data_IF_545263860482
#
_entry.id   IF_545263860482
#
_cell.length_a   1.000
_cell.length_b   1.000
_cell.length_c   1.000
_cell.angle_alpha   90.00
_cell.angle_beta   90.00
_cell.angle_gamma   90.00
#
_symmetry.space_group_name_H-M   'P 1'
#
loop_
_entity.id
_entity.type
_entity.pdbx_description
1 polymer ?
#
# COMPACT_ATOMS: atom_id res chain seq x y z
N UNK A 1 12.86 20.29 -13.87
CA UNK A 1 11.46 19.93 -12.61
C UNK A 1 11.80 18.39 -12.48
N UNK A 2 12.22 18.12 -11.45
CA UNK A 2 12.29 16.46 -11.16
C UNK A 2 11.42 15.67 -10.95
N UNK A 3 10.65 14.68 -11.62
CA UNK A 3 9.48 14.05 -11.59
C UNK A 3 9.84 13.06 -10.14
N UNK A 4 9.26 13.37 -9.13
CA UNK A 4 9.61 12.60 -8.02
C UNK A 4 9.03 13.37 -6.51
N UNK A 5 8.65 14.15 -6.75
CA UNK A 5 7.92 15.55 -5.68
C UNK A 5 6.60 15.97 -5.39
N UNK A 6 5.92 15.04 -4.81
CA UNK A 6 4.36 15.36 -4.32
C UNK A 6 4.04 16.46 -3.86
N UNK A 7 5.06 17.06 -2.81
CA UNK A 7 4.96 18.37 -2.74
C UNK A 7 6.38 18.88 -1.53
N UNK A 8 5.86 20.26 -0.78
CA UNK A 8 6.93 20.38 -0.23
C UNK A 8 5.95 20.44 1.07
N UNK A 9 7.58 20.12 1.95
CA UNK A 9 6.94 20.38 3.64
C UNK A 9 8.24 21.16 4.52
N UNK A 10 7.15 22.25 5.14
CA UNK A 10 8.51 22.79 6.11
C UNK A 10 7.99 22.52 7.40
N UNK A 11 9.37 22.13 7.77
CA UNK A 11 9.52 21.93 9.47
C UNK A 11 10.06 23.28 9.97
N UNK A 12 9.15 24.18 10.88
CA UNK A 12 9.89 24.99 11.75
C UNK A 12 10.02 24.45 12.99
N UNK A 13 11.19 24.56 13.60
CA UNK A 13 11.60 24.35 14.75
C UNK A 13 12.55 25.71 15.10
N UNK A 14 11.78 26.17 16.24
CA UNK A 14 12.48 27.43 16.36
C UNK A 14 12.91 28.70 15.98
N UNK A 15 14.03 28.79 15.18
CA UNK A 15 14.41 29.85 14.42
C UNK A 15 15.07 29.20 13.32
N UNK A 16 14.53 27.70 13.12
CA UNK A 16 14.90 26.93 11.83
C UNK A 16 14.13 26.73 11.16
N UNK A 17 13.98 26.72 9.58
CA UNK A 17 13.25 26.20 8.78
C UNK A 17 13.75 25.48 7.36
N UNK A 18 13.00 24.18 7.97
CA UNK A 18 13.60 23.35 7.10
C UNK A 18 12.81 22.99 6.01
N UNK A 19 13.04 22.43 4.46
CA UNK A 19 12.29 22.45 3.86
C UNK A 19 12.55 20.97 2.75
N UNK A 20 11.64 20.38 3.30
CA UNK A 20 11.28 18.60 2.70
C UNK A 20 11.07 19.00 1.18
N UNK A 21 11.25 18.26 0.07
CA UNK A 21 10.60 17.51 -0.61
C UNK A 21 10.49 16.15 -0.29
N UNK A 22 8.84 16.51 -0.13
CA UNK A 22 7.85 14.83 0.53
C UNK A 22 7.61 14.11 -1.12
N UNK A 23 7.73 12.72 -1.09
CA UNK A 23 7.02 11.92 -1.28
C UNK A 23 5.98 11.32 -1.05
N UNK A 24 5.27 10.60 -1.18
CA UNK A 24 4.19 9.98 -0.28
C UNK A 24 3.67 8.45 -0.87
N UNK A 25 3.79 7.50 -0.14
CA UNK A 25 3.76 6.38 -0.46
C UNK A 25 2.71 5.45 0.15
N UNK A 26 1.84 5.05 -0.36
CA UNK A 26 0.93 4.06 0.28
C UNK A 26 1.26 3.00 0.89
N UNK A 27 2.29 2.14 0.12
CA UNK A 27 2.89 1.18 0.61
C UNK A 27 4.55 1.19 0.15
N UNK A 28 5.56 0.56 0.82
CA UNK A 28 6.90 0.50 0.76
C UNK A 28 7.59 -0.88 0.50
N UNK A 29 7.48 -1.00 -0.20
CA UNK A 29 8.95 -2.62 -0.38
C UNK A 29 10.51 -2.01 -1.15
N UNK A 30 11.67 -2.84 -1.29
CA UNK A 30 13.02 -3.18 -0.85
C UNK A 30 12.96 -2.82 -2.68
N UNK A 31 12.46 -3.05 -3.25
CA UNK A 31 12.60 -2.49 -4.82
C UNK A 31 12.01 -1.56 -5.00
N UNK A 32 10.79 -0.72 -4.12
CA UNK A 32 10.82 0.75 -3.96
C UNK A 32 11.43 1.68 -3.53
N UNK A 33 12.47 1.13 -2.95
CA UNK A 33 13.38 1.90 -2.20
C UNK A 33 14.53 2.09 -2.80
N UNK A 34 14.61 0.74 -3.79
CA UNK A 34 15.98 0.40 -4.59
C UNK A 34 16.04 1.59 -5.86
N UNK A 35 14.31 1.76 -6.25
CA UNK A 35 14.30 3.08 -7.43
C UNK A 35 14.59 4.43 -6.61
N UNK A 36 13.56 4.22 -5.38
CA UNK A 36 13.67 5.72 -4.77
C UNK A 36 15.07 6.15 -4.82
N UNK A 37 15.78 5.54 -4.32
CA UNK A 37 17.67 5.66 -4.64
C UNK A 37 18.33 6.25 -5.68
N UNK A 38 17.82 5.44 -6.97
CA UNK A 38 18.12 5.45 -8.08
C UNK A 38 17.98 6.83 -9.06
N UNK A 39 16.64 7.22 -8.58
CA UNK A 39 16.15 8.70 -9.50
C UNK A 39 16.23 9.54 -8.16
N UNK A 40 16.58 9.56 -7.04
CA UNK A 40 17.10 10.50 -6.16
C UNK A 40 18.73 10.51 -6.16
N UNK A 41 18.85 11.57 -7.14
CA UNK A 41 20.24 11.84 -7.17
C UNK A 41 20.72 12.71 -6.43
N UNK A 42 20.51 12.80 -4.76
CA UNK A 42 20.47 12.84 -3.65
C UNK A 42 21.46 13.41 -2.91
N UNK A 43 20.94 14.79 -2.96
CA UNK A 43 21.33 15.83 -1.79
C UNK A 43 20.35 15.08 -0.66
N UNK A 44 20.58 13.92 -0.08
CA UNK A 44 20.13 13.46 0.64
C UNK A 44 19.55 13.81 1.81
N UNK A 45 19.65 15.10 2.41
CA UNK A 45 19.41 16.15 3.39
C UNK A 45 18.05 16.77 3.24
N UNK A 46 17.27 17.05 2.17
CA UNK A 46 15.87 17.29 1.75
C UNK A 46 15.30 16.37 1.69
N UNK A 47 15.11 15.16 0.95
CA UNK A 47 14.42 14.34 0.63
C UNK A 47 13.54 13.73 2.19
N UNK A 48 12.11 13.38 2.28
CA UNK A 48 11.32 13.25 3.30
C UNK A 48 10.11 11.74 2.76
N UNK A 49 10.31 10.99 2.98
CA UNK A 49 9.63 9.96 2.35
C UNK A 49 8.26 9.79 3.60
N UNK A 50 7.04 10.27 3.04
CA UNK A 50 5.44 9.75 4.28
C UNK A 50 4.95 9.00 3.72
N UNK A 51 4.65 8.04 4.70
CA UNK A 51 4.07 6.71 4.35
C UNK A 51 2.53 6.23 5.30
N UNK A 52 1.97 5.25 5.10
CA UNK A 52 0.76 5.33 5.69
C UNK A 52 1.54 4.14 6.90
N UNK A 53 2.71 3.19 6.70
CA UNK A 53 2.96 1.94 8.18
C UNK A 53 4.37 2.09 7.50
N UNK A 54 5.38 2.14 8.30
CA UNK A 54 6.70 1.36 8.24
C UNK A 54 6.63 0.25 9.10
N UNK A 55 6.46 -0.96 8.98
CA UNK A 55 7.41 -2.08 10.08
C UNK A 55 8.72 -2.12 10.44
N UNK A 56 8.68 -2.53 11.44
CA UNK A 56 9.90 -2.74 12.26
C UNK A 56 11.02 -3.19 11.64
N UNK A 57 11.31 -4.08 10.32
CA UNK A 57 12.11 -4.55 9.47
C UNK A 57 12.68 -2.99 8.38
N UNK A 58 11.78 -2.42 8.21
CA UNK A 58 11.99 -1.53 7.10
C UNK A 58 12.46 -0.48 7.40
N UNK A 59 12.16 -0.09 8.88
CA UNK A 59 12.70 0.97 9.53
C UNK A 59 13.92 0.99 9.32
N UNK A 60 14.03 -0.19 10.04
CA UNK A 60 15.82 -0.58 9.98
C UNK A 60 16.45 -0.20 8.73
N UNK A 61 15.81 -0.70 7.48
CA UNK A 61 16.60 -0.45 6.16
C UNK A 61 16.62 1.08 6.19
N UNK A 62 15.56 1.20 6.42
CA UNK A 62 15.43 2.95 5.73
C UNK A 62 16.75 3.91 6.82
N UNK A 63 16.52 3.58 7.69
CA UNK A 63 17.84 4.04 8.85
C UNK A 63 19.24 3.91 8.26
N UNK A 64 19.23 2.66 8.13
CA UNK A 64 21.13 2.37 7.62
C UNK A 64 21.09 2.71 5.54
N UNK A 65 20.25 3.52 5.62
CA UNK A 65 20.24 4.05 4.13
C UNK A 65 19.99 5.61 4.45
N UNK A 66 20.06 6.14 5.71
CA UNK A 66 19.84 7.05 5.86
C UNK A 66 19.23 7.99 5.00
N UNK A 67 17.89 7.51 4.84
CA UNK A 67 16.52 8.16 4.17
C UNK A 67 15.84 8.38 5.09
N UNK A 68 15.21 9.74 5.32
CA UNK A 68 14.43 10.65 6.10
C UNK A 68 12.46 10.15 5.79
N UNK A 69 12.20 9.08 6.95
CA UNK A 69 10.69 8.59 6.67
C UNK A 69 9.76 9.47 7.57
N UNK A 70 8.69 9.35 7.65
CA UNK A 70 7.47 9.30 8.43
C UNK A 70 6.76 8.45 8.16
N UNK A 71 5.42 7.75 9.40
CA UNK A 71 4.59 6.74 9.00
C UNK A 71 3.18 7.61 9.61
N UNK A 72 2.01 7.24 9.43
CA UNK A 72 0.96 7.57 10.48
C UNK A 72 0.88 7.04 11.95
N UNK A 73 1.62 6.04 12.15
CA UNK A 73 1.68 5.62 13.54
C UNK A 73 2.28 5.87 14.70
N UNK A 74 3.12 6.83 13.39
CA UNK A 74 4.34 8.21 14.67
C UNK A 74 5.54 7.38 14.82
N UNK A 75 6.18 6.75 13.86
CA UNK A 75 7.51 6.51 14.00
C UNK A 75 7.76 7.65 12.51
N UNK A 76 9.27 8.26 12.96
CA UNK A 76 9.87 8.89 12.00
C UNK A 76 11.46 8.97 12.43
N UNK A 77 12.02 9.21 11.05
CA UNK A 77 13.63 9.02 11.20
C UNK A 77 13.91 10.34 10.39
N UNK A 78 14.35 11.57 10.56
CA UNK A 78 15.09 12.58 9.92
C UNK A 78 16.27 12.76 10.67
N UNK A 79 17.64 12.40 9.36
CA UNK A 79 18.70 13.31 9.75
C UNK A 79 19.24 14.18 9.21
N UNK A 80 18.91 15.85 9.47
CA UNK A 80 19.41 16.44 8.80
C UNK A 80 19.92 17.87 9.54
N UNK A 81 21.59 17.93 9.82
CA UNK A 81 22.09 18.89 10.58
C UNK A 81 21.28 20.05 10.55
N UNK A 82 20.64 20.64 11.59
CA UNK A 82 21.20 20.70 13.00
C UNK A 82 20.10 19.38 13.33
N UNK A 83 18.96 18.94 12.80
CA UNK A 83 18.16 18.24 13.26
C UNK A 83 18.26 16.42 12.97
N UNK A 84 17.89 15.92 14.70
CA UNK A 84 18.02 14.72 14.39
C UNK A 84 16.79 14.36 15.30
N UNK A 85 16.23 13.83 14.84
CA UNK A 85 14.77 12.88 15.09
C UNK A 85 14.87 11.08 15.06
N UNK A 86 14.41 10.36 15.66
CA UNK A 86 14.55 8.87 16.05
C UNK A 86 13.39 8.71 16.64
N UNK A 87 12.26 8.63 16.38
CA UNK A 87 10.84 7.98 17.12
C UNK A 87 10.59 6.76 16.48
N UNK A 88 11.02 6.09 17.28
CA UNK A 88 10.24 4.48 17.66
C UNK A 88 8.63 4.32 18.15
N UNK A 89 8.16 4.29 17.19
CA UNK A 89 6.48 4.36 17.47
C UNK A 89 6.26 3.14 18.53
N UNK A 90 5.58 2.95 19.54
CA UNK A 90 5.21 1.31 20.41
C UNK A 90 4.27 1.19 19.71
N UNK A 91 4.80 -0.39 19.28
CA UNK A 91 3.85 -1.02 18.30
C UNK A 91 2.71 -0.67 18.55
N UNK A 92 2.04 -0.42 17.38
CA UNK A 92 0.12 -0.40 17.71
C UNK A 92 -0.71 -1.51 18.07
N UNK A 93 -0.90 -1.64 18.87
CA UNK A 93 -1.50 -3.02 19.26
C UNK A 93 -2.15 -3.23 18.22
N UNK A 94 -2.14 -4.43 17.26
CA UNK A 94 -2.22 -4.97 16.22
C UNK A 94 -1.94 -3.43 15.07
N UNK A 95 -1.33 -3.67 14.07
CA UNK A 95 -0.93 -2.97 13.10
C UNK A 95 -2.13 -3.34 12.73
N UNK A 96 -3.12 -1.54 12.15
CA UNK A 96 -4.25 -1.64 11.11
C UNK A 96 -4.16 -2.75 10.01
N UNK A 97 -4.56 -4.18 10.32
CA UNK A 97 -4.35 -4.96 8.98
C UNK A 97 -4.42 -4.18 7.80
N UNK A 98 -3.13 -3.71 7.68
CA UNK A 98 -2.49 -3.51 5.98
C UNK A 98 -3.28 -4.58 5.66
N UNK A 99 -4.42 -4.55 4.86
CA UNK A 99 -4.79 -6.21 4.10
C UNK A 99 -3.82 -6.14 3.24
N UNK A 100 -3.02 -7.20 3.65
CA UNK A 100 -2.24 -7.64 2.59
C UNK A 100 -2.82 -8.33 1.60
N UNK A 101 -2.39 -7.73 0.15
CA UNK A 101 -2.76 -8.55 -0.82
C UNK A 101 -2.63 -9.87 -0.81
N UNK A 102 -3.40 -10.77 0.01
CA UNK A 102 -4.60 -11.35 0.35
C UNK A 102 -4.28 -12.05 -0.59
N UNK A 103 -4.42 -13.74 -0.71
CA UNK A 103 -4.85 -14.45 -1.40
C UNK A 103 -5.53 -14.59 -2.14
N UNK A 104 -6.36 -13.55 -2.43
CA UNK A 104 -6.78 -13.31 -3.59
C UNK A 104 -5.85 -12.62 -4.69
N UNK A 105 -5.25 -12.58 -4.75
CA UNK A 105 -4.00 -12.02 -5.83
C UNK A 105 -2.61 -13.01 -6.27
N UNK A 106 -3.05 -14.44 -5.73
CA UNK A 106 -2.36 -15.61 -5.88
C UNK A 106 -2.62 -16.21 -7.18
N UNK A 107 -1.79 -17.01 -8.09
CA UNK A 107 -2.09 -17.41 -9.38
C UNK A 107 -3.83 -17.90 -9.50
N UNK A 108 -4.36 -18.42 -8.54
CA UNK A 108 -5.77 -18.83 -9.00
C UNK A 108 -6.53 -17.97 -8.37
N UNK A 109 -6.46 -17.03 -7.53
CA UNK A 109 -7.30 -15.59 -7.39
C UNK A 109 -6.97 -14.37 -8.44
N UNK A 110 -6.38 -15.05 -9.23
CA UNK A 110 -6.09 -13.47 -10.32
C UNK A 110 -7.01 -13.95 -11.72
N UNK A 111 -7.23 -15.37 -11.33
CA UNK A 111 -7.40 -16.23 -13.07
C UNK A 111 -9.04 -16.42 -12.08
N UNK A 112 -9.53 -16.27 -11.23
CA UNK A 112 -11.32 -15.33 -10.84
C UNK A 112 -11.44 -14.17 -10.91
N UNK A 113 -10.28 -13.19 -10.42
CA UNK A 113 -10.17 -11.97 -11.39
C UNK A 113 -10.35 -11.52 -12.72
N UNK A 114 -9.50 -12.03 -13.17
CA UNK A 114 -9.71 -12.25 -14.65
C UNK A 114 -11.12 -12.83 -15.15
N UNK A 115 -11.38 -13.71 -15.09
CA UNK A 115 -12.97 -14.39 -15.41
C UNK A 115 -13.82 -13.54 -15.05
N UNK A 116 -14.44 -12.85 -13.73
CA UNK A 116 -15.09 -11.80 -13.36
C UNK A 116 -15.16 -10.71 -14.09
N UNK A 117 -13.79 -9.70 -14.77
CA UNK A 117 -13.83 -8.82 -15.31
C UNK A 117 -14.28 -9.28 -17.04
N UNK A 118 -13.71 -10.18 -17.73
CA UNK A 118 -13.90 -10.99 -19.07
C UNK A 118 -15.92 -11.07 -18.67
N UNK A 119 -16.35 -11.63 -17.62
CA UNK A 119 -17.75 -12.06 -17.81
C UNK A 119 -18.66 -11.25 -16.81
N UNK A 120 -19.14 -10.30 -17.84
CA UNK A 120 -20.02 -9.59 -16.78
C UNK A 120 -21.28 -9.82 -16.09
N UNK A 121 -21.48 -9.97 -14.95
CA UNK A 121 -22.35 -10.51 -13.70
C UNK A 121 -22.16 -11.98 -13.57
N UNK A 122 -21.29 -12.57 -13.59
CA UNK A 122 -20.81 -13.82 -13.32
C UNK A 122 -20.60 -13.70 -11.55
N UNK A 123 -20.04 -12.35 -11.46
CA UNK A 123 -20.48 -12.35 -10.00
C UNK A 123 -21.63 -12.52 -9.07
N UNK A 124 -22.60 -12.58 -9.94
CA UNK A 124 -23.81 -12.86 -9.26
C UNK A 124 -24.49 -14.08 -9.16
N UNK A 125 -23.42 -15.21 -10.04
CA UNK A 125 -24.04 -16.80 -10.05
C UNK A 125 -23.84 -17.14 -8.58
N UNK A 126 -24.64 -18.72 -8.73
CA UNK A 126 -23.76 -19.66 -7.49
C UNK A 126 -22.10 -19.88 -7.41
N UNK A 127 -21.51 -19.84 -6.18
CA UNK A 127 -20.54 -20.16 -5.92
C UNK A 127 -19.87 -21.29 -7.07
N UNK A 128 -20.56 -22.66 -6.93
CA UNK A 128 -19.92 -23.86 -7.78
C UNK A 128 -20.04 -23.33 -9.44
N UNK A 129 -20.88 -22.45 -9.91
CA UNK A 129 -20.48 -22.34 -11.27
C UNK A 129 -19.53 -21.17 -11.57
N UNK A 130 -19.52 -20.27 -10.57
CA UNK A 130 -18.20 -19.29 -10.04
C UNK A 130 -16.63 -20.01 -10.68
N UNK A 131 -16.72 -20.80 -9.79
CA UNK A 131 -15.48 -21.59 -9.57
C UNK A 131 -15.49 -23.29 -11.11
N UNK A 132 -16.64 -23.61 -11.80
CA UNK A 132 -16.59 -23.80 -12.94
C UNK A 132 -15.98 -23.05 -14.03
N UNK A 133 -16.59 -21.95 -14.00
CA UNK A 133 -16.30 -20.73 -15.16
C UNK A 133 -14.68 -20.27 -15.14
N UNK A 134 -14.02 -20.39 -13.64
CA UNK A 134 -12.91 -19.49 -13.40
C UNK A 134 -11.85 -21.10 -13.22
N UNK A 135 -12.31 -22.09 -13.47
CA UNK A 135 -11.43 -23.10 -13.71
C UNK A 135 -10.69 -23.54 -12.18
N UNK A 136 -11.38 -23.00 -11.24
CA UNK A 136 -10.56 -22.93 -9.65
C UNK A 136 -11.49 -23.33 -8.55
N UNK A 137 -10.70 -23.90 -7.52
CA UNK A 137 -11.58 -24.95 -6.19
C UNK A 137 -12.61 -23.53 -5.75
N UNK A 138 -13.03 -24.51 -5.25
CA UNK A 138 -14.15 -23.59 -4.81
C UNK A 138 -14.34 -23.18 -3.59
N UNK A 139 -13.24 -23.93 -2.13
CA UNK A 139 -12.87 -23.34 -1.65
C UNK A 139 -11.90 -21.59 -1.52
N UNK A 140 -11.44 -21.81 -2.99
CA UNK A 140 -10.33 -20.61 -3.49
C UNK A 140 -11.66 -19.20 -4.27
N UNK A 141 -12.51 -19.55 -4.69
CA UNK A 141 -13.55 -18.58 -5.10
C UNK A 141 -14.05 -17.99 -3.51
N UNK A 142 -14.70 -18.95 -2.73
CA UNK A 142 -14.96 -18.80 -0.96
C UNK A 142 -14.21 -17.26 -0.82
N UNK A 143 -13.04 -17.66 -0.83
CA UNK A 143 -11.62 -16.93 -0.20
C UNK A 143 -11.71 -15.68 -0.61
N UNK A 144 -11.21 -15.34 -2.10
CA UNK A 144 -11.32 -14.66 -3.16
C UNK A 144 -12.30 -13.50 -3.03
N UNK A 145 -13.81 -13.86 -3.37
CA UNK A 145 -14.80 -13.03 -2.91
C UNK A 145 -14.89 -12.17 -1.71
N UNK A 146 -14.51 -12.81 -0.97
CA UNK A 146 -14.36 -12.18 0.57
C UNK A 146 -12.97 -11.20 0.66
N UNK A 147 -12.30 -11.79 -0.14
CA UNK A 147 -11.32 -10.48 0.01
C UNK A 147 -11.29 -9.38 -1.05
N UNK A 148 -11.97 -10.08 -1.84
CA UNK A 148 -12.15 -8.28 -2.74
C UNK A 148 -13.37 -7.64 -2.14
N UNK A 149 -14.68 -8.28 -0.95
CA UNK A 149 -15.37 -7.74 -0.54
C UNK A 149 -14.66 -6.20 0.22
N UNK A 150 -14.01 -7.75 1.04
CA UNK A 150 -13.24 -6.96 2.42
C UNK A 150 -12.19 -5.63 1.65
N UNK A 151 -11.25 -5.73 0.75
CA UNK A 151 -11.22 -4.48 -0.50
C UNK A 151 -11.72 -3.36 -0.58
N UNK A 152 -13.06 -3.84 -0.99
CA UNK A 152 -14.07 -2.63 -1.42
C UNK A 152 -13.84 -2.98 -2.85
N UNK A 153 -13.82 -4.19 -3.80
CA UNK A 153 -14.05 -4.16 -4.93
C UNK A 153 -15.21 -5.22 -5.31
N UNK A 154 -15.90 -5.72 -4.28
CA UNK A 154 -17.43 -6.40 -4.26
C UNK A 154 -18.50 -5.68 -3.49
N UNK A 155 -19.69 -5.85 -3.69
CA UNK A 155 -20.44 -5.71 -3.09
C UNK A 155 -21.79 -6.06 -3.35
N UNK A 156 -22.31 -6.47 -1.99
CA UNK A 156 -23.60 -7.30 -1.79
C UNK A 156 -24.87 -6.12 -2.38
N UNK A 157 -25.53 -5.95 -3.56
CA UNK A 157 -26.67 -4.93 -3.67
C UNK A 157 -28.07 -5.47 -2.60
N UNK A 158 -29.16 -4.46 -2.81
CA UNK A 158 -30.40 -4.87 -1.97
C UNK A 158 -31.26 -6.33 -2.69
N UNK A 159 -30.63 -6.39 -3.99
CA UNK A 159 -31.17 -8.14 -4.55
C UNK A 159 -30.61 -9.32 -4.28
N UNK A 160 -29.58 -9.28 -3.05
CA UNK A 160 -28.65 -10.06 -2.17
C UNK A 160 -28.05 -10.74 -3.23
N UNK A 161 -27.19 -9.73 -4.82
CA UNK A 161 -26.52 -10.54 -5.25
C UNK A 161 -25.02 -9.57 -5.45
N UNK A 162 -24.00 -9.97 -5.80
CA UNK A 162 -22.90 -9.61 -5.63
C UNK A 162 -22.67 -8.94 -6.92
N UNK A 163 -21.95 -7.15 -6.88
CA UNK A 163 -21.38 -7.13 -7.78
C UNK A 163 -20.15 -6.26 -7.77
N UNK A 164 -19.21 -6.56 -8.53
CA UNK A 164 -17.89 -6.07 -8.89
C UNK A 164 -17.92 -4.68 -9.20
N UNK A 165 -17.16 -3.45 -8.11
CA UNK A 165 -17.16 -2.20 -8.06
C UNK A 165 -15.66 -1.86 -8.33
N UNK A 166 -15.11 -0.49 -8.69
CA UNK A 166 -13.97 -0.29 -8.74
C UNK A 166 -13.10 -0.91 -9.72
N UNK A 167 -13.57 -1.70 -11.02
CA UNK A 167 -13.33 -1.83 -11.76
C UNK A 167 -11.86 -2.02 -12.49
N UNK A 168 -11.58 -0.88 -12.52
CA UNK A 168 -10.66 0.26 -12.95
C UNK A 168 -9.33 0.16 -12.01
N UNK A 169 -9.41 0.15 -10.94
CA UNK A 169 -8.41 -0.61 -9.79
C UNK A 169 -7.75 -1.77 -9.59
N UNK A 170 -8.49 -2.35 -10.52
CA UNK A 170 -8.33 -4.25 -10.31
C UNK A 170 -6.95 -4.77 -11.23
N UNK A 171 -6.73 -3.47 -12.19
CA UNK A 171 -5.62 -3.38 -13.12
C UNK A 171 -4.91 -3.04 -12.83
#
# INVERSE_FOLDING_TARGET
>A
LLQGNDFQLLLKVEDYNLIFNAEVKQNISRSTIGLLKSQLNLNHNLFLLVVRYVNPEMAEVLRGLDINFMDTAGSAFIKLPPLYIDIQGRRLKEPERVQRPGRVFQPAGLQLIFTLLCNPRLEENPLREIAEYSSVGLTTVQKTLKGLEQQGFLALQSNKKYKLINKETLI
#
